data_IF_563564600816
#
_entry.id   IF_563564600816
#
_cell.length_a   1.000
_cell.length_b   1.000
_cell.length_c   1.000
_cell.angle_alpha   90.00
_cell.angle_beta   90.00
_cell.angle_gamma   90.00
#
_symmetry.space_group_name_H-M   'P 1'
#
loop_
_entity.id
_entity.type
_entity.pdbx_description
1 polymer ?
#
# COMPACT_ATOMS: atom_id res chain seq x y z
N UNK A 1 15.04 -0.31 8.19
CA UNK A 1 13.80 -0.24 8.85
C UNK A 1 12.77 0.69 7.85
N UNK A 2 11.62 -0.27 8.07
CA UNK A 2 10.85 1.00 6.88
C UNK A 2 9.63 1.53 8.13
N UNK A 3 9.63 2.52 8.36
CA UNK A 3 7.71 3.02 8.70
C UNK A 3 6.94 3.28 7.73
N UNK A 4 5.63 3.09 9.09
CA UNK A 4 4.61 3.45 7.17
C UNK A 4 3.54 4.33 8.76
N UNK A 5 2.43 5.29 8.00
CA UNK A 5 2.58 5.60 8.70
C UNK A 5 0.91 6.30 7.32
N UNK A 6 -0.07 5.91 7.82
CA UNK A 6 -1.39 6.09 6.92
C UNK A 6 -2.58 6.54 7.61
N UNK A 7 -3.15 7.43 7.59
CA UNK A 7 -5.09 7.57 8.01
C UNK A 7 -5.87 8.20 6.88
N UNK A 8 -7.20 8.00 7.26
CA UNK A 8 -8.03 8.72 6.84
C UNK A 8 -8.34 10.16 6.90
N UNK A 9 -8.57 11.30 6.02
CA UNK A 9 -8.61 12.68 6.13
C UNK A 9 -7.62 13.46 4.87
N UNK A 10 -7.53 14.67 5.13
CA UNK A 10 -6.45 15.64 4.39
C UNK A 10 -6.17 15.28 5.18
N UNK A 11 -4.20 15.65 4.50
CA UNK A 11 -2.89 15.69 4.48
C UNK A 11 -2.33 15.98 5.72
N UNK A 12 -2.84 17.23 5.92
CA UNK A 12 -2.83 18.02 6.93
C UNK A 12 -3.91 17.58 8.08
N UNK A 13 -4.86 16.92 8.44
CA UNK A 13 -5.43 16.32 9.46
C UNK A 13 -4.85 14.81 9.87
N UNK A 14 -3.96 14.13 8.95
CA UNK A 14 -3.28 12.75 9.10
C UNK A 14 -1.94 13.03 9.75
N UNK A 15 -1.18 14.56 8.87
CA UNK A 15 0.23 14.86 9.48
C UNK A 15 0.18 16.09 10.20
N UNK A 16 0.86 15.89 11.64
CA UNK A 16 1.67 16.73 12.13
C UNK A 16 2.66 16.74 12.62
N UNK A 17 3.57 17.90 13.14
CA UNK A 17 5.40 17.85 13.07
C UNK A 17 5.71 16.78 13.94
N UNK A 18 4.99 16.67 15.03
CA UNK A 18 5.49 15.43 15.84
C UNK A 18 5.59 13.94 14.63
N UNK A 19 4.71 13.58 14.25
CA UNK A 19 4.06 12.49 13.27
C UNK A 19 5.42 12.53 12.31
N UNK A 20 5.55 13.72 11.94
CA UNK A 20 6.25 13.62 10.33
C UNK A 20 7.75 13.86 11.12
N UNK A 21 8.09 14.90 12.15
CA UNK A 21 9.43 14.08 12.87
C UNK A 21 10.13 13.09 13.56
N UNK A 22 9.23 12.08 13.56
CA UNK A 22 9.11 10.36 14.04
C UNK A 22 9.78 9.89 12.35
N UNK A 23 9.02 10.45 11.46
CA UNK A 23 9.69 9.81 10.22
C UNK A 23 11.25 9.75 9.57
N UNK A 24 11.75 9.44 10.11
CA UNK A 24 13.05 9.66 9.71
C UNK A 24 13.25 8.34 8.82
N UNK A 25 14.26 9.11 7.98
CA UNK A 25 15.23 8.07 7.11
C UNK A 25 15.24 9.06 5.37
N UNK A 26 16.20 8.85 4.83
CA UNK A 26 16.69 9.31 3.25
C UNK A 26 15.89 8.97 2.10
N UNK A 27 14.92 8.44 2.23
CA UNK A 27 13.95 7.69 1.30
C UNK A 27 12.63 7.55 2.08
N UNK A 28 11.96 8.50 0.81
CA UNK A 28 10.12 8.04 1.65
C UNK A 28 9.03 8.19 0.14
N UNK A 29 8.27 7.18 0.38
CA UNK A 29 6.66 6.85 -0.44
C UNK A 29 5.60 7.80 0.06
N UNK A 30 5.04 8.61 -0.31
CA UNK A 30 3.37 8.99 -0.11
C UNK A 30 2.24 9.01 -0.85
N UNK A 31 1.16 8.74 -0.72
CA UNK A 31 0.17 8.57 -1.28
C UNK A 31 -0.89 9.35 -0.86
N UNK A 32 -1.69 9.90 -1.60
CA UNK A 32 -3.23 11.48 -1.26
C UNK A 32 -4.22 9.92 -2.22
N UNK A 33 -4.70 9.55 -1.27
CA UNK A 33 -6.02 8.76 -1.97
C UNK A 33 -6.80 9.58 -2.37
N UNK A 34 -7.42 10.29 -3.40
CA UNK A 34 -9.02 10.57 -3.93
C UNK A 34 -9.64 8.96 -3.90
N UNK A 35 -10.72 9.53 -3.20
CA UNK A 35 -12.32 8.12 -3.51
C UNK A 35 -12.66 8.48 -4.53
N UNK A 36 -11.71 7.29 -5.74
CA UNK A 36 -12.70 6.42 -6.81
C UNK A 36 -13.28 5.23 -6.17
N UNK A 37 -13.44 4.33 -7.59
CA UNK A 37 -14.73 3.69 -7.16
C UNK A 37 -14.03 2.53 -6.09
N UNK A 38 -14.91 2.11 -4.88
CA UNK A 38 -14.75 1.37 -3.55
C UNK A 38 -14.38 2.32 -2.43
N UNK A 39 -15.27 1.80 -1.36
CA UNK A 39 -15.49 2.51 -0.27
C UNK A 39 -14.21 3.09 0.28
N UNK A 40 -14.44 4.33 1.09
CA UNK A 40 -13.45 5.37 1.71
C UNK A 40 -13.39 4.25 2.94
N UNK A 41 -12.28 3.29 3.25
CA UNK A 41 -12.09 2.66 4.74
C UNK A 41 -10.35 3.00 4.52
N UNK A 42 -10.12 2.64 5.74
CA UNK A 42 -8.79 2.61 6.13
C UNK A 42 -7.62 1.27 5.56
N UNK A 43 -8.27 0.50 5.42
CA UNK A 43 -7.47 -0.77 4.53
C UNK A 43 -7.00 -0.18 3.26
N UNK A 44 -7.86 0.48 2.28
CA UNK A 44 -7.51 0.69 1.03
C UNK A 44 -6.53 2.20 1.26
N UNK A 45 -6.41 2.67 2.66
CA UNK A 45 -5.39 3.77 2.39
C UNK A 45 -4.04 3.21 2.12
N UNK A 46 -3.09 3.94 1.12
CA UNK A 46 -1.71 3.82 0.61
C UNK A 46 -0.86 4.77 1.59
N UNK A 47 0.56 4.23 1.53
CA UNK A 47 0.84 2.97 0.86
C UNK A 47 0.62 1.51 1.46
N UNK A 48 0.48 0.77 0.75
CA UNK A 48 0.13 -0.46 1.07
C UNK A 48 1.62 -1.35 1.54
N UNK A 49 1.93 -1.70 2.27
CA UNK A 49 3.11 -2.52 2.82
C UNK A 49 2.89 -3.92 3.58
N UNK A 50 3.79 -4.68 2.57
CA UNK A 50 3.87 -5.87 3.23
C UNK A 50 5.25 -6.91 3.39
N UNK A 51 5.67 -7.55 4.13
CA UNK A 51 6.62 -8.57 4.52
C UNK A 51 6.82 -9.48 3.37
N UNK A 52 7.94 -9.55 2.94
CA UNK A 52 8.30 -11.25 1.78
C UNK A 52 9.36 -11.75 2.67
N UNK A 53 9.71 -12.89 1.77
CA UNK A 53 10.58 -14.12 2.52
C UNK A 53 11.80 -12.92 1.56
N UNK A 54 11.83 -12.09 0.92
CA UNK A 54 13.13 -11.58 0.02
C UNK A 54 13.38 -9.75 0.35
N UNK A 55 12.30 -9.12 1.47
CA UNK A 55 12.46 -8.33 2.19
C UNK A 55 11.22 -7.69 2.34
N UNK A 56 11.13 -6.19 1.91
CA UNK A 56 9.64 -5.63 2.29
C UNK A 56 9.84 -4.74 1.37
N UNK A 57 8.25 -4.76 0.75
CA UNK A 57 7.61 -4.28 -0.34
C UNK A 57 6.90 -2.98 -0.03
N UNK A 58 6.91 -1.61 -0.06
CA UNK A 58 5.78 -0.92 0.01
C UNK A 58 5.64 -0.14 -1.33
N UNK A 59 4.19 0.22 -1.55
CA UNK A 59 3.69 0.30 -2.84
C UNK A 59 2.07 1.33 -2.63
N UNK A 60 2.65 2.92 -3.50
CA UNK A 60 1.73 3.42 -4.12
C UNK A 60 1.32 3.53 -5.22
N UNK A 61 -0.08 3.74 -5.55
CA UNK A 61 -0.38 3.20 -6.96
C UNK A 61 -1.71 4.26 -7.23
N UNK A 62 -1.71 5.21 -8.57
CA UNK A 62 -2.13 6.30 -8.61
C UNK A 62 -3.06 5.37 -10.32
N UNK A 63 -4.68 4.83 -10.41
CA UNK A 63 -5.08 4.58 -11.54
C UNK A 63 -5.50 3.41 -11.31
N UNK A 64 -6.41 2.11 -12.35
CA UNK A 64 -6.97 1.51 -12.00
C UNK A 64 -6.80 0.05 -13.10
N UNK A 65 -6.77 -0.71 -12.42
CA UNK A 65 -6.14 -2.56 -12.98
C UNK A 65 -7.32 -2.85 -13.37
N UNK A 66 -7.51 -2.65 -14.94
CA UNK A 66 -8.80 -3.03 -16.07
C UNK A 66 -8.85 -4.57 -15.57
N UNK A 67 -8.05 -5.58 -15.66
CA UNK A 67 -8.17 -6.84 -15.22
C UNK A 67 -8.10 -7.58 -14.35
N UNK A 68 -8.25 -6.88 -13.13
CA UNK A 68 -8.25 -7.30 -11.87
C UNK A 68 -8.21 -8.68 -11.60
N UNK A 69 -9.42 -9.17 -12.21
CA UNK A 69 -9.80 -10.58 -11.79
C UNK A 69 -8.95 -11.52 -12.18
N UNK A 70 -8.51 -11.43 -14.04
CA UNK A 70 -7.47 -12.09 -14.28
C UNK A 70 -6.53 -12.21 -13.79
N UNK A 71 -5.83 -11.17 -13.21
CA UNK A 71 -4.85 -11.26 -12.58
C UNK A 71 -4.24 -11.72 -11.38
N UNK A 72 -5.58 -11.62 -10.45
CA UNK A 72 -5.94 -12.16 -9.37
C UNK A 72 -5.62 -13.74 -9.52
N UNK A 73 -6.27 -14.49 -10.78
CA UNK A 73 -6.44 -15.82 -11.28
C UNK A 73 -4.85 -16.49 -11.15
N UNK A 74 -4.70 -15.54 -12.16
CA UNK A 74 -2.73 -16.24 -12.60
C UNK A 74 -1.99 -15.92 -11.40
N UNK A 75 -2.64 -14.77 -10.63
CA UNK A 75 -1.35 -14.89 -9.11
C UNK A 75 -2.06 -16.20 -7.90
N UNK A 76 -3.12 -16.38 -7.88
CA UNK A 76 -3.95 -17.61 -7.83
C UNK A 76 -3.34 -18.85 -7.89
N UNK A 77 -3.36 -19.15 -9.48
CA UNK A 77 -2.60 -20.05 -10.10
C UNK A 77 -0.78 -20.50 -10.18
N UNK A 78 -0.28 -19.40 -10.09
CA UNK A 78 0.96 -19.52 -9.40
C UNK A 78 1.62 -19.94 -8.21
N UNK A 79 0.49 -19.40 -7.30
CA UNK A 79 0.86 -19.69 -5.94
C UNK A 79 0.52 -21.39 -5.60
N UNK A 80 -0.26 -21.58 -5.99
CA UNK A 80 -0.95 -23.02 -5.73
C UNK A 80 0.36 -23.93 -6.61
N UNK A 81 0.58 -23.59 -7.34
CA UNK A 81 1.83 -24.55 -8.45
C UNK A 81 3.34 -24.15 -7.35
N UNK A 82 3.62 -23.23 -6.51
CA UNK A 82 4.79 -22.78 -5.50
C UNK A 82 4.65 -23.76 -4.05
N UNK A 83 3.38 -23.77 -3.76
CA UNK A 83 2.48 -25.00 -2.78
C UNK A 83 2.80 -26.25 -2.81
N UNK A 84 2.90 -26.44 -4.11
CA UNK A 84 2.50 -28.12 -4.50
C UNK A 84 4.06 -28.59 -5.11
N UNK A 85 5.26 -27.96 -4.55
CA UNK A 85 6.18 -28.29 -4.86
C UNK A 85 7.47 -28.21 -3.33
#
# INVERSE_FOLDING_TARGET
>A
QILVFKDMGLVSQVFDETSLGSLRGHIAVGHARYSTTGASVWENAQPTFRATAHGSIALGHNGNLVNTVELAELVAQQASVAHGR
#
